data_IF_591404912352
#
_entry.id   IF_591404912352
#
_cell.length_a   1.000
_cell.length_b   1.000
_cell.length_c   1.000
_cell.angle_alpha   90.00
_cell.angle_beta   90.00
_cell.angle_gamma   90.00
#
_symmetry.space_group_name_H-M   'P 1'
#
loop_
_entity.id
_entity.type
_entity.pdbx_description
1 polymer ?
#
# COMPACT_ATOMS: atom_id res chain seq x y z
N UNK A 1 49.82 8.45 -12.90
CA UNK A 1 49.08 6.83 -13.44
C UNK A 1 48.96 5.89 -11.98
N UNK A 2 47.65 6.41 -11.86
CA UNK A 2 47.16 5.43 -10.46
C UNK A 2 45.53 4.69 -11.33
N UNK A 3 45.92 3.55 -11.47
CA UNK A 3 44.85 2.42 -11.03
C UNK A 3 43.10 2.71 -12.07
N UNK A 4 43.80 2.19 -13.56
CA UNK A 4 42.44 1.60 -14.19
C UNK A 4 41.85 0.58 -12.98
N UNK A 5 41.03 0.77 -11.72
CA UNK A 5 40.25 0.04 -11.45
C UNK A 5 39.05 -0.48 -12.40
N UNK A 6 39.67 -1.60 -12.39
CA UNK A 6 38.66 -2.57 -13.26
C UNK A 6 37.15 -2.24 -12.61
N UNK A 7 36.71 -1.64 -14.40
CA UNK A 7 35.51 -0.80 -14.18
C UNK A 7 34.44 -2.12 -14.31
N UNK A 8 34.12 -2.65 -12.96
CA UNK A 8 33.21 -4.00 -13.01
C UNK A 8 32.08 -3.36 -12.90
N UNK A 9 30.63 -3.88 -14.09
CA UNK A 9 29.35 -3.44 -14.02
C UNK A 9 28.64 -3.79 -12.07
N UNK A 10 27.78 -3.00 -11.90
CA UNK A 10 27.45 -3.24 -10.59
C UNK A 10 26.96 -4.49 -10.54
N UNK A 11 26.88 -5.57 -9.50
CA UNK A 11 26.21 -6.82 -8.70
C UNK A 11 25.44 -6.70 -7.91
N UNK A 12 24.50 -6.52 -7.49
CA UNK A 12 23.88 -6.34 -6.30
C UNK A 12 22.45 -7.03 -5.85
N UNK A 13 23.00 -7.62 -4.70
CA UNK A 13 21.38 -8.36 -4.09
C UNK A 13 20.97 -7.34 -2.85
N UNK A 14 19.85 -6.96 -2.66
CA UNK A 14 19.17 -6.06 -1.50
C UNK A 14 18.51 -7.18 -0.88
N UNK A 15 18.72 -7.59 0.54
CA UNK A 15 18.10 -7.89 0.75
C UNK A 15 17.19 -7.77 2.92
N UNK A 16 16.06 -8.44 2.99
CA UNK A 16 15.58 -7.68 4.28
C UNK A 16 14.53 -7.90 4.33
N UNK A 17 13.84 -7.61 5.19
CA UNK A 17 12.05 -8.01 5.78
C UNK A 17 11.05 -7.34 4.61
N UNK A 18 9.90 -7.76 4.60
CA UNK A 18 8.84 -6.90 3.93
C UNK A 18 8.51 -5.17 4.64
N UNK A 19 8.52 -4.35 3.83
CA UNK A 19 8.28 -2.81 4.12
C UNK A 19 9.39 -2.18 4.39
N UNK A 20 10.65 -2.67 4.47
CA UNK A 20 12.11 -1.87 4.86
C UNK A 20 11.84 -1.26 3.72
N UNK A 21 11.86 -1.19 2.37
CA UNK A 21 12.03 0.21 1.99
C UNK A 21 12.84 -0.79 0.47
N UNK A 22 13.62 -1.99 0.38
CA UNK A 22 14.02 -2.49 -0.78
C UNK A 22 13.65 -1.61 -1.76
N UNK A 23 12.93 -2.55 -2.13
CA UNK A 23 12.64 -1.82 -3.28
C UNK A 23 12.53 -0.68 -3.99
N UNK A 24 12.47 0.34 -3.25
CA UNK A 24 12.62 1.91 -3.30
C UNK A 24 14.24 2.13 -3.31
N UNK A 25 15.28 1.14 -2.67
CA UNK A 25 16.14 1.56 -2.59
C UNK A 25 17.24 0.89 -3.96
N UNK A 26 16.42 -0.42 -4.26
CA UNK A 26 16.83 -1.09 -5.81
C UNK A 26 16.91 0.21 -6.65
N UNK A 27 15.48 0.39 -6.92
CA UNK A 27 15.20 1.12 -7.72
C UNK A 27 16.39 2.62 -7.83
N UNK A 28 16.72 3.24 -6.56
CA UNK A 28 17.60 4.18 -6.54
C UNK A 28 18.99 3.85 -7.18
N UNK A 29 19.47 3.05 -6.63
CA UNK A 29 20.38 2.33 -7.15
C UNK A 29 20.88 2.00 -8.36
N UNK A 30 19.66 1.63 -9.25
CA UNK A 30 19.70 1.28 -10.95
C UNK A 30 19.27 2.25 -11.75
N UNK A 31 18.63 3.76 -10.92
CA UNK A 31 19.13 4.67 -11.88
C UNK A 31 20.23 5.55 -11.62
N UNK A 32 20.96 5.60 -10.29
CA UNK A 32 22.48 6.37 -9.76
C UNK A 32 23.76 5.22 -11.42
N UNK A 33 23.62 3.85 -11.23
CA UNK A 33 24.67 3.18 -11.58
C UNK A 33 24.43 2.78 -12.86
N UNK A 34 23.07 2.98 -13.22
CA UNK A 34 22.68 2.42 -14.46
C UNK A 34 22.65 0.82 -14.88
N UNK A 35 22.36 0.29 -13.77
CA UNK A 35 22.07 -1.17 -13.56
C UNK A 35 20.94 -1.77 -13.79
N UNK A 36 20.23 -3.09 -14.14
CA UNK A 36 19.17 -3.47 -14.86
C UNK A 36 18.55 -3.58 -13.51
N UNK A 37 17.41 -3.67 -13.10
CA UNK A 37 16.30 -4.11 -12.23
C UNK A 37 16.30 -5.00 -11.98
N UNK A 38 16.21 -6.11 -10.95
CA UNK A 38 15.69 -7.52 -11.16
C UNK A 38 15.02 -7.59 -9.67
N UNK A 39 13.48 -7.74 -10.25
CA UNK A 39 13.06 -8.57 -9.26
C UNK A 39 11.98 -9.92 -9.60
N UNK A 40 11.66 -10.99 -8.77
CA UNK A 40 11.13 -12.13 -9.59
C UNK A 40 9.92 -11.48 -10.02
N UNK A 41 9.51 -10.84 -9.80
CA UNK A 41 7.79 -10.08 -10.71
C UNK A 41 8.16 -9.67 -12.31
N UNK A 42 9.44 -8.54 -11.64
CA UNK A 42 9.62 -7.53 -13.12
C UNK A 42 10.23 -8.86 -13.97
N UNK A 43 11.37 -9.88 -13.60
CA UNK A 43 12.03 -10.64 -14.41
C UNK A 43 10.45 -12.09 -15.25
N UNK A 44 10.27 -12.20 -14.59
CA UNK A 44 9.06 -12.70 -15.08
C UNK A 44 8.01 -12.09 -16.17
N UNK A 45 7.72 -10.56 -16.09
CA UNK A 45 7.05 -9.93 -16.86
C UNK A 45 8.11 -9.58 -17.98
N UNK A 46 9.55 -9.36 -18.02
CA UNK A 46 10.07 -8.91 -19.58
C UNK A 46 10.15 -10.19 -19.53
N UNK A 47 10.43 -11.46 -19.34
CA UNK A 47 10.61 -12.97 -20.09
C UNK A 47 9.51 -13.50 -20.66
N UNK A 48 8.17 -12.55 -20.43
CA UNK A 48 6.77 -13.12 -20.82
C UNK A 48 6.98 -12.21 -22.46
N UNK A 49 6.93 -10.70 -22.07
CA UNK A 49 7.51 -9.92 -23.06
C UNK A 49 8.46 -10.01 -24.18
N UNK A 50 9.29 -10.71 -24.09
CA UNK A 50 10.00 -11.15 -24.84
C UNK A 50 10.17 -12.22 -25.47
N UNK A 51 9.14 -13.13 -24.98
CA UNK A 51 8.66 -14.24 -25.53
C UNK A 51 7.76 -14.11 -26.36
N UNK A 52 6.89 -13.25 -26.42
CA UNK A 52 5.86 -12.14 -27.24
C UNK A 52 6.38 -11.83 -28.07
N UNK A 53 7.38 -11.09 -27.91
CA UNK A 53 7.60 -10.23 -29.26
C UNK A 53 8.61 -10.98 -29.67
N UNK A 54 9.39 -12.18 -29.43
CA UNK A 54 10.22 -13.21 -30.68
C UNK A 54 8.73 -13.93 -31.22
N UNK A 55 7.93 -14.21 -30.75
CA UNK A 55 6.81 -15.11 -31.08
C UNK A 55 6.00 -13.81 -32.22
N UNK A 56 5.82 -12.79 -32.56
CA UNK A 56 5.17 -11.73 -32.87
C UNK A 56 6.74 -11.65 -34.27
N UNK A 57 7.69 -11.31 -34.09
CA UNK A 57 8.64 -11.14 -35.30
C UNK A 57 8.91 -12.50 -36.27
N UNK A 58 8.89 -13.66 -35.57
CA UNK A 58 9.13 -15.03 -36.33
C UNK A 58 7.84 -15.16 -37.41
N UNK A 59 6.56 -15.02 -36.62
CA UNK A 59 5.61 -14.87 -37.53
C UNK A 59 5.52 -13.16 -38.50
N UNK A 60 6.00 -12.46 -38.17
CA UNK A 60 6.31 -11.76 -39.46
C UNK A 60 7.42 -12.43 -40.31
N UNK A 61 8.24 -12.26 -40.13
CA UNK A 61 9.71 -13.43 -40.79
C UNK A 61 8.98 -14.36 -41.65
N UNK A 62 8.18 -15.10 -41.09
CA UNK A 62 7.26 -16.41 -41.64
C UNK A 62 6.17 -15.94 -42.93
N UNK A 63 5.66 -14.40 -42.57
CA UNK A 63 4.96 -13.73 -43.34
C UNK A 63 5.43 -13.02 -44.15
N UNK A 64 6.69 -12.59 -44.13
CA UNK A 64 7.17 -11.98 -45.29
C UNK A 64 8.15 -13.34 -46.38
N UNK A 65 8.21 -13.95 -46.07
CA UNK A 65 8.73 -15.49 -46.70
C UNK A 65 7.95 -15.99 -47.49
N UNK A 66 6.70 -16.25 -46.79
CA UNK A 66 5.64 -16.53 -47.72
C UNK A 66 5.07 -15.38 -48.99
N UNK A 67 4.84 -14.46 -48.82
CA UNK A 67 4.50 -12.90 -49.40
C UNK A 67 5.99 -12.83 -50.65
N UNK A 68 6.97 -13.43 -49.99
CA UNK A 68 8.44 -13.17 -50.92
C UNK A 68 8.56 -14.52 -52.14
N UNK A 69 7.49 -15.52 -51.50
CA UNK A 69 7.62 -17.07 -52.03
C UNK A 69 6.43 -16.73 -53.49
N UNK A 70 5.31 -16.18 -52.35
CA UNK A 70 3.75 -16.07 -54.25
C UNK A 70 4.33 -15.26 -54.87
N UNK A 71 5.09 -13.91 -54.65
CA UNK A 71 5.60 -13.01 -55.77
C UNK A 71 6.13 -13.70 -56.64
N UNK A 72 7.65 -14.89 -56.05
CA UNK A 72 8.18 -15.42 -57.26
C UNK A 72 7.67 -16.38 -58.01
N UNK A 73 6.87 -17.03 -57.92
CA UNK A 73 5.76 -18.13 -58.22
C UNK A 73 4.85 -16.99 -59.44
N UNK A 74 5.07 -15.62 -58.99
CA UNK A 74 3.93 -14.76 -60.00
C UNK A 74 4.65 -14.17 -60.81
N UNK A 75 6.01 -14.07 -60.84
CA UNK A 75 7.31 -13.61 -61.68
C UNK A 75 7.43 -14.47 -62.53
N UNK A 76 7.70 -15.77 -62.34
CA UNK A 76 7.99 -17.19 -63.18
C UNK A 76 6.85 -17.54 -63.99
N UNK A 77 5.32 -16.44 -63.25
CA UNK A 77 4.14 -17.25 -64.47
C UNK A 77 4.23 -16.18 -65.92
N UNK A 78 4.74 -14.88 -65.52
CA UNK A 78 4.96 -13.92 -66.14
C UNK A 78 5.87 -13.53 -67.08
N UNK A 79 7.14 -14.05 -67.10
CA UNK A 79 8.20 -14.13 -67.83
C UNK A 79 8.41 -15.61 -68.63
N UNK A 80 7.03 -15.25 -69.31
CA UNK A 80 7.53 -15.95 -70.65
C UNK A 80 8.13 -15.06 -71.86
N UNK A 81 9.24 -14.13 -71.70
CA UNK A 81 10.00 -13.46 -72.36
C UNK A 81 11.04 -12.45 -72.06
N UNK A 82 12.30 -13.36 -72.16
CA UNK A 82 13.42 -12.63 -72.45
C UNK A 82 14.31 -11.72 -71.19
N UNK A 83 16.00 -12.95 -70.34
CA UNK A 83 16.73 -13.05 -70.08
C UNK A 83 17.48 -11.34 -69.40
N UNK A 84 17.56 -11.87 -68.23
CA UNK A 84 18.54 -11.99 -67.82
C UNK A 84 19.19 -11.36 -66.10
N UNK A 85 19.23 -12.73 -65.53
CA UNK A 85 19.34 -13.14 -64.09
C UNK A 85 20.70 -12.63 -63.51
N UNK A 86 20.48 -11.47 -62.74
CA UNK A 86 21.17 -10.97 -61.88
C UNK A 86 21.69 -11.99 -60.51
N UNK A 87 22.09 -12.65 -60.34
CA UNK A 87 21.94 -13.45 -58.77
C UNK A 87 22.22 -12.71 -57.82
N UNK A 88 21.19 -11.71 -57.47
CA UNK A 88 21.92 -11.45 -55.62
C UNK A 88 22.16 -12.53 -54.88
N UNK A 89 23.29 -13.06 -54.35
CA UNK A 89 23.77 -14.07 -53.50
C UNK A 89 22.66 -13.59 -52.63
N UNK A 90 21.85 -14.56 -51.76
CA UNK A 90 21.33 -14.96 -50.86
C UNK A 90 22.23 -15.59 -49.69
N UNK A 91 22.84 -14.59 -48.86
CA UNK A 91 22.93 -15.19 -47.34
C UNK A 91 22.12 -16.06 -46.66
N UNK A 92 21.99 -17.38 -46.28
CA UNK A 92 21.20 -17.91 -45.92
C UNK A 92 21.90 -17.67 -44.28
N UNK A 93 21.52 -16.77 -43.89
CA UNK A 93 21.56 -16.88 -42.56
C UNK A 93 21.02 -17.86 -41.79
N UNK A 94 21.09 -18.90 -42.24
CA UNK A 94 20.68 -20.00 -41.07
C UNK A 94 20.30 -19.78 -39.45
N UNK A 95 19.44 -18.93 -39.09
CA UNK A 95 18.67 -19.02 -37.67
C UNK A 95 18.35 -20.11 -37.75
N UNK A 96 19.05 -21.48 -36.71
CA UNK A 96 18.04 -22.06 -36.15
C UNK A 96 16.60 -22.38 -35.97
N UNK A 97 15.53 -22.96 -36.52
CA UNK A 97 14.03 -23.21 -36.57
C UNK A 97 13.66 -23.45 -34.94
N UNK A 98 13.79 -22.71 -34.03
CA UNK A 98 13.60 -22.41 -32.91
C UNK A 98 11.77 -22.16 -33.54
N UNK A 99 11.29 -23.30 -33.19
CA UNK A 99 10.27 -23.65 -33.61
C UNK A 99 9.05 -22.44 -32.49
N UNK A 100 8.30 -21.37 -33.08
CA UNK A 100 7.20 -21.27 -32.55
C UNK A 100 6.42 -21.08 -31.56
N UNK A 101 6.02 -22.92 -31.98
CA UNK A 101 5.77 -23.93 -30.87
C UNK A 101 5.89 -23.75 -29.42
N UNK A 102 7.71 -23.45 -29.55
CA UNK A 102 8.29 -23.92 -28.54
C UNK A 102 8.36 -22.86 -27.31
N UNK A 103 8.19 -21.25 -27.88
CA UNK A 103 8.09 -20.27 -27.23
C UNK A 103 6.35 -19.65 -26.65
N UNK A 104 5.61 -20.32 -27.83
CA UNK A 104 4.45 -20.58 -26.94
C UNK A 104 4.12 -21.57 -26.29
N UNK A 105 4.28 -22.86 -25.92
CA UNK A 105 4.55 -23.77 -24.73
C UNK A 105 5.05 -22.75 -23.54
N UNK A 106 6.25 -22.28 -23.54
CA UNK A 106 7.01 -21.86 -22.63
C UNK A 106 6.28 -21.15 -21.78
N UNK A 107 5.60 -19.91 -22.88
CA UNK A 107 4.50 -18.41 -22.39
C UNK A 107 3.39 -19.39 -21.44
N UNK A 108 2.90 -20.54 -22.22
CA UNK A 108 1.80 -21.11 -21.57
C UNK A 108 2.26 -21.75 -20.15
N UNK A 109 2.99 -22.45 -20.44
CA UNK A 109 3.44 -23.06 -19.13
C UNK A 109 3.97 -22.52 -18.27
N UNK A 110 4.50 -21.46 -18.17
CA UNK A 110 5.07 -19.91 -17.19
C UNK A 110 3.51 -19.23 -16.75
N UNK A 111 2.44 -19.28 -17.29
CA UNK A 111 1.29 -18.79 -17.33
C UNK A 111 0.66 -19.15 -16.38
N UNK A 112 0.55 -20.92 -16.58
CA UNK A 112 -0.02 -22.06 -16.16
C UNK A 112 -0.11 -22.22 -14.87
N UNK A 113 1.56 -22.79 -14.44
CA UNK A 113 1.97 -22.64 -13.35
C UNK A 113 1.89 -21.35 -11.95
N UNK A 114 1.62 -19.96 -12.69
CA UNK A 114 1.58 -19.09 -11.86
C UNK A 114 -0.15 -18.68 -11.47
N UNK A 115 -0.88 -19.37 -12.46
CA UNK A 115 -2.87 -19.58 -12.23
C UNK A 115 -3.10 -20.66 -11.16
N UNK A 116 -2.26 -21.97 -11.46
CA UNK A 116 -2.31 -23.12 -10.87
C UNK A 116 -1.85 -22.90 -8.97
N UNK A 117 -1.55 -21.89 -8.60
CA UNK A 117 -0.88 -21.36 -7.44
C UNK A 117 -1.51 -20.13 -6.85
N UNK A 118 -1.99 -20.53 -5.59
CA UNK A 118 -3.06 -19.40 -5.10
C UNK A 118 -2.20 -18.22 -4.49
N UNK A 119 -1.14 -18.35 -4.16
CA UNK A 119 0.11 -17.02 -3.83
C UNK A 119 0.76 -16.59 -5.24
N UNK A 120 0.38 -16.76 -6.57
CA UNK A 120 0.96 -16.89 -7.81
C UNK A 120 2.13 -16.41 -8.04
N UNK A 121 2.69 -17.92 -7.31
CA UNK A 121 4.05 -17.68 -7.47
C UNK A 121 4.92 -19.29 -7.82
N UNK A 122 6.02 -19.46 -8.64
CA UNK A 122 6.35 -20.34 -9.32
C UNK A 122 7.15 -20.89 -8.61
N UNK A 123 7.05 -22.54 -8.89
CA UNK A 123 7.68 -23.64 -8.00
C UNK A 123 9.35 -23.02 -8.29
N UNK A 124 10.13 -23.38 -6.87
CA UNK A 124 11.07 -22.65 -6.84
C UNK A 124 12.60 -23.11 -8.06
N UNK A 125 12.98 -24.40 -7.93
CA UNK A 125 13.36 -25.15 -9.25
C UNK A 125 13.38 -24.61 -10.31
N UNK A 126 12.38 -24.30 -11.02
CA UNK A 126 12.07 -23.25 -12.40
C UNK A 126 11.93 -21.82 -12.19
N UNK A 127 11.87 -21.36 -10.93
CA UNK A 127 12.27 -19.27 -10.74
C UNK A 127 13.99 -19.52 -11.00
N UNK A 128 14.86 -20.81 -10.20
CA UNK A 128 16.14 -20.65 -10.25
C UNK A 128 16.57 -20.75 -11.41
N UNK A 129 15.70 -21.58 -12.30
CA UNK A 129 16.41 -21.20 -13.45
C UNK A 129 15.84 -20.53 -14.57
N UNK A 130 14.93 -19.87 -14.17
CA UNK A 130 14.55 -18.61 -15.18
C UNK A 130 15.75 -17.62 -14.48
N UNK A 131 15.99 -17.45 -13.36
CA UNK A 131 16.92 -16.24 -12.72
C UNK A 131 17.96 -16.35 -13.29
N UNK A 132 18.30 -17.67 -13.72
CA UNK A 132 19.95 -17.95 -14.07
C UNK A 132 20.26 -17.51 -15.35
N UNK A 133 18.89 -17.72 -16.11
CA UNK A 133 19.58 -17.26 -17.55
C UNK A 133 18.55 -15.87 -17.81
N UNK A 134 18.28 -15.01 -17.46
CA UNK A 134 18.41 -13.41 -17.25
C UNK A 134 19.14 -13.18 -16.69
N UNK A 135 19.83 -13.70 -15.79
CA UNK A 135 21.00 -12.89 -14.87
C UNK A 135 22.17 -13.46 -15.91
N UNK A 136 22.00 -14.46 -17.02
CA UNK A 136 23.03 -14.74 -17.67
C UNK A 136 23.23 -13.56 -18.92
N UNK A 137 21.50 -13.12 -19.01
CA UNK A 137 21.84 -11.68 -21.06
C UNK A 137 22.75 -10.76 -20.33
N UNK A 138 22.60 -10.34 -21.57
CA UNK A 138 23.94 -9.26 -21.88
C UNK A 138 23.69 -7.91 -21.33
N UNK A 139 22.69 -7.86 -20.87
CA UNK A 139 22.30 -6.94 -20.22
C UNK A 139 22.55 -6.64 -18.55
N UNK A 140 22.40 -7.53 -18.29
CA UNK A 140 22.75 -7.92 -16.56
C UNK A 140 24.30 -7.93 -17.04
N UNK A 141 25.09 -8.52 -17.35
CA UNK A 141 26.28 -8.92 -17.79
C UNK A 141 27.39 -7.74 -18.45
N UNK A 142 26.68 -6.57 -18.66
CA UNK A 142 27.22 -5.29 -19.36
C UNK A 142 27.53 -4.33 -18.56
N UNK A 143 25.73 -3.90 -18.05
CA UNK A 143 25.36 -2.65 -17.09
C UNK A 143 25.27 -3.02 -15.40
N UNK A 144 25.31 -4.69 -15.04
CA UNK A 144 25.07 -4.76 -13.89
C UNK A 144 23.54 -4.97 -13.50
N UNK A 145 23.63 -5.29 -12.65
CA UNK A 145 21.96 -5.84 -11.71
C UNK A 145 21.60 -5.65 -10.22
N UNK A 146 20.73 -4.95 -9.96
CA UNK A 146 20.01 -5.14 -8.71
C UNK A 146 18.88 -5.73 -8.29
N UNK A 147 19.65 -6.80 -7.95
CA UNK A 147 18.21 -7.89 -7.49
C UNK A 147 17.65 -8.06 -5.95
N UNK A 148 16.33 -7.41 -6.11
CA UNK A 148 15.67 -7.13 -5.00
C UNK A 148 14.98 -8.35 -4.49
N UNK A 149 14.95 -8.64 -3.49
CA UNK A 149 14.53 -9.67 -2.32
C UNK A 149 14.89 -10.99 -2.69
N UNK A 150 15.24 -10.83 -3.64
CA UNK A 150 15.63 -12.79 -3.97
C UNK A 150 17.20 -12.91 -3.78
N UNK A 151 17.68 -14.30 -3.16
CA UNK A 151 16.96 -15.73 -2.66
C UNK A 151 16.55 -15.55 -1.64
N UNK A 152 15.77 -15.80 -1.12
CA UNK A 152 15.00 -16.27 0.20
C UNK A 152 15.19 -17.21 1.21
N UNK A 153 15.78 -18.22 0.81
CA UNK A 153 16.64 -19.21 1.31
C UNK A 153 17.89 -19.45 0.85
N UNK A 154 18.74 -20.41 1.81
CA UNK A 154 19.81 -20.91 1.41
C UNK A 154 20.01 -21.58 0.31
N UNK A 155 18.91 -22.32 0.27
CA UNK A 155 18.82 -23.64 -0.79
C UNK A 155 18.70 -22.89 -2.52
N UNK A 156 17.85 -21.92 -2.59
CA UNK A 156 18.07 -21.16 -3.27
C UNK A 156 18.60 -20.38 -3.81
N UNK A 157 19.85 -19.82 -2.59
CA UNK A 157 21.40 -19.36 -2.82
C UNK A 157 22.04 -20.40 -3.71
N UNK A 158 22.46 -21.79 -3.38
CA UNK A 158 23.14 -22.47 -3.36
C UNK A 158 22.58 -23.15 -4.42
N UNK A 159 21.53 -23.16 -5.16
CA UNK A 159 20.95 -23.49 -6.40
C UNK A 159 21.46 -22.44 -7.20
N UNK A 160 21.09 -21.41 -7.18
CA UNK A 160 21.58 -20.05 -8.20
C UNK A 160 23.11 -19.84 -7.96
N UNK A 161 23.58 -19.87 -7.30
CA UNK A 161 25.28 -19.08 -7.07
C UNK A 161 25.89 -20.34 -6.74
N UNK A 162 25.49 -21.37 -6.26
CA UNK A 162 26.19 -22.76 -5.64
C UNK A 162 27.22 -23.33 -7.17
N UNK A 163 28.41 -23.63 -7.19
CA UNK A 163 29.38 -24.30 -7.67
C UNK A 163 29.21 -25.50 -7.74
N UNK A 164 29.31 -26.34 -8.84
CA UNK A 164 29.78 -28.13 -8.56
C UNK A 164 30.73 -28.12 -7.51
N UNK A 165 30.85 -27.81 -6.81
CA UNK A 165 31.84 -28.66 -5.08
C UNK A 165 31.96 -29.79 -5.09
N UNK A 166 31.63 -30.87 -6.00
CA UNK A 166 31.67 -32.13 -5.91
C UNK A 166 31.92 -33.38 -7.44
N UNK A 167 32.84 -32.22 -8.77
CA UNK A 167 32.76 -32.30 -9.56
C UNK A 167 34.64 -32.77 -9.61
N UNK A 168 35.42 -32.31 -8.55
CA UNK A 168 36.52 -31.64 -8.90
C UNK A 168 37.17 -32.96 -7.43
N UNK A 169 36.97 -33.89 -7.10
CA UNK A 169 37.86 -34.58 -6.17
C UNK A 169 38.39 -35.96 -7.19
N UNK A 170 39.33 -35.84 -8.32
CA UNK A 170 40.20 -36.52 -9.03
C UNK A 170 41.22 -35.63 -8.09
N UNK A 171 41.94 -36.55 -7.16
CA UNK A 171 43.34 -36.67 -6.47
C UNK A 171 43.35 -38.11 -6.83
N UNK A 172 44.11 -38.58 -7.63
CA UNK A 172 45.57 -39.55 -8.03
C UNK A 172 45.38 -40.29 -6.27
N UNK A 173 45.29 -41.94 -6.30
CA UNK A 173 46.45 -42.33 -4.87
C UNK A 173 45.18 -43.15 -3.79
N UNK A 174 44.73 -44.34 -4.27
CA UNK A 174 44.61 -45.62 -3.37
C UNK A 174 44.39 -46.90 -4.17
N UNK A 175 45.26 -47.60 -4.83
CA UNK A 175 44.54 -49.10 -4.86
C UNK A 175 44.08 -49.80 -3.44
N UNK A 176 43.04 -50.76 -4.20
CA UNK A 176 42.36 -51.83 -3.62
C UNK A 176 40.97 -51.64 -3.55
N UNK A 177 40.09 -52.30 -4.31
CA UNK A 177 40.11 -53.51 -5.12
C UNK A 177 38.83 -53.84 -4.61
N UNK A 178 37.64 -54.41 -5.19
CA UNK A 178 36.74 -55.24 -5.23
C UNK A 178 35.58 -55.19 -6.44
N UNK A 179 35.42 -56.25 -6.73
CA UNK A 179 35.06 -56.53 -7.96
C UNK A 179 33.31 -56.18 -8.45
N UNK A 180 33.23 -56.12 -9.76
CA UNK A 180 31.85 -56.11 -10.24
C UNK A 180 31.39 -57.00 -10.45
N UNK A 181 30.28 -57.61 -10.15
CA UNK A 181 28.89 -57.92 -11.14
C UNK A 181 27.90 -56.83 -11.30
N UNK A 182 27.12 -57.41 -12.58
CA UNK A 182 27.31 -57.77 -13.94
C UNK A 182 26.70 -56.58 -14.93
N UNK A 183 26.93 -57.16 -16.12
CA UNK A 183 26.10 -56.76 -17.17
C UNK A 183 24.63 -57.56 -17.68
N UNK A 184 23.74 -56.52 -17.75
CA UNK A 184 22.16 -56.64 -17.87
C UNK A 184 21.17 -55.91 -18.91
N UNK A 185 20.71 -55.66 -19.89
CA UNK A 185 20.08 -55.59 -20.67
C UNK A 185 20.23 -54.00 -20.78
N UNK A 186 20.40 -53.55 -22.39
CA UNK A 186 19.79 -52.73 -22.91
C UNK A 186 18.25 -52.10 -23.20
N UNK A 187 17.98 -51.78 -22.87
CA UNK A 187 16.71 -50.74 -23.28
C UNK A 187 17.00 -49.30 -24.22
N UNK A 188 17.12 -49.29 -25.01
CA UNK A 188 16.75 -47.98 -26.37
C UNK A 188 15.64 -47.35 -26.05
N UNK A 189 15.32 -46.66 -24.97
CA UNK A 189 14.49 -45.24 -25.97
C UNK A 189 14.30 -44.16 -24.47
N UNK A 190 15.41 -43.42 -24.75
CA UNK A 190 15.08 -41.82 -24.19
C UNK A 190 15.86 -40.78 -24.61
N UNK A 191 16.07 -40.33 -25.59
CA UNK A 191 16.63 -39.32 -26.18
C UNK A 191 16.57 -37.86 -25.31
N UNK A 192 17.39 -36.92 -24.71
CA UNK A 192 17.38 -35.88 -24.35
C UNK A 192 17.21 -35.52 -23.08
N UNK A 193 17.59 -35.56 -22.03
CA UNK A 193 17.27 -34.61 -20.84
C UNK A 193 19.07 -34.58 -20.12
N UNK A 194 19.81 -33.56 -20.14
CA UNK A 194 20.87 -33.02 -20.34
C UNK A 194 21.10 -32.61 -19.10
N UNK A 195 22.44 -33.15 -18.28
CA UNK A 195 23.12 -33.11 -17.26
C UNK A 195 22.89 -31.01 -16.36
N UNK A 196 22.24 -30.41 -15.89
CA UNK A 196 22.27 -29.88 -15.05
C UNK A 196 22.29 -29.69 -13.83
N UNK A 197 23.29 -30.11 -13.33
CA UNK A 197 23.48 -29.72 -11.93
C UNK A 197 24.30 -28.55 -11.98
N UNK A 198 24.64 -27.96 -10.76
CA UNK A 198 24.65 -26.41 -11.66
C UNK A 198 25.74 -25.54 -11.48
N UNK A 199 26.18 -25.35 -12.27
CA UNK A 199 27.72 -24.31 -12.85
C UNK A 199 26.91 -23.20 -12.62
N UNK A 200 26.71 -21.90 -11.51
CA UNK A 200 27.18 -20.75 -11.75
C UNK A 200 28.42 -20.54 -12.54
N UNK A 201 27.64 -19.35 -13.75
CA UNK A 201 29.15 -19.08 -14.13
C UNK A 201 29.64 -17.61 -13.26
N UNK A 202 30.97 -17.62 -13.07
CA UNK A 202 31.33 -16.78 -12.43
C UNK A 202 31.01 -15.14 -12.94
N UNK A 203 30.32 -14.82 -14.39
CA UNK A 203 29.42 -13.61 -14.23
C UNK A 203 28.45 -13.87 -13.71
N UNK A 204 28.28 -14.63 -13.15
CA UNK A 204 26.35 -13.75 -12.18
C UNK A 204 26.87 -13.75 -10.94
N UNK A 205 27.75 -14.25 -10.25
CA UNK A 205 27.98 -13.89 -8.79
C UNK A 205 27.91 -12.20 -8.63
N UNK A 206 26.93 -11.94 -7.52
CA UNK A 206 27.46 -10.69 -7.12
C UNK A 206 28.59 -9.53 -6.46
N UNK A 207 28.78 -8.95 -6.55
CA UNK A 207 30.10 -7.61 -6.25
C UNK A 207 29.43 -7.54 -3.97
N UNK A 208 28.33 -7.16 -3.84
CA UNK A 208 28.04 -6.90 -2.43
C UNK A 208 26.43 -7.77 -2.51
N UNK A 209 26.67 -7.12 -1.37
CA UNK A 209 25.07 -8.25 -0.73
C UNK A 209 24.80 -6.94 0.73
N UNK A 210 23.49 -6.39 0.15
CA UNK A 210 23.10 -5.60 1.35
C UNK A 210 21.67 -6.10 2.30
N UNK A 211 22.03 -6.07 3.49
CA UNK A 211 21.02 -6.87 4.25
C UNK A 211 20.02 -5.65 4.87
N UNK A 212 18.82 -5.24 4.70
CA UNK A 212 17.84 -4.07 5.16
C UNK A 212 17.76 -5.05 7.07
N UNK A 213 17.73 -4.44 8.41
CA UNK A 213 17.66 -4.57 9.06
C UNK A 213 16.56 -3.99 10.05
N UNK A 214 15.31 -4.63 10.23
CA UNK A 214 14.23 -3.61 11.41
C UNK A 214 13.35 -4.54 11.76
N UNK A 215 12.58 -4.41 13.32
CA UNK A 215 11.67 -5.25 13.91
C UNK A 215 10.33 -5.17 13.22
N UNK A 216 9.71 -6.20 13.70
CA UNK A 216 8.23 -6.32 12.93
C UNK A 216 7.38 -5.35 13.32
N UNK A 217 7.31 -4.44 14.60
CA UNK A 217 6.46 -3.79 14.83
C UNK A 217 6.80 -2.44 14.40
N UNK A 218 8.45 -2.39 13.96
CA UNK A 218 8.27 -0.89 13.76
C UNK A 218 7.98 -1.03 11.81
N UNK A 219 7.88 -2.48 11.42
CA UNK A 219 7.87 -2.25 9.78
C UNK A 219 6.03 -2.50 9.51
N UNK A 220 5.42 -3.29 10.56
CA UNK A 220 4.45 -2.91 10.77
C UNK A 220 3.43 -1.53 10.81
N UNK A 221 3.64 -0.73 12.08
CA UNK A 221 3.74 0.92 12.13
C UNK A 221 4.05 1.69 10.61
N UNK A 222 4.91 1.16 10.28
CA UNK A 222 5.55 1.94 8.99
C UNK A 222 4.09 1.84 7.59
N UNK A 223 3.79 0.25 7.44
CA UNK A 223 2.95 0.47 6.73
C UNK A 223 1.50 0.93 6.96
N UNK A 224 0.84 0.97 8.18
CA UNK A 224 0.02 1.57 8.76
C UNK A 224 0.09 3.20 8.43
N UNK A 225 1.27 3.55 8.19
CA UNK A 225 1.21 4.97 7.83
C UNK A 225 1.30 5.35 6.83
N UNK A 226 1.15 4.29 5.61
CA UNK A 226 1.22 4.45 4.37
C UNK A 226 0.04 5.20 3.51
N UNK A 227 -0.61 5.58 3.16
CA UNK A 227 -1.57 5.91 1.99
C UNK A 227 -2.62 4.66 1.84
N UNK A 228 -3.90 4.73 1.61
CA UNK A 228 -4.25 3.43 1.46
C UNK A 228 -3.98 3.34 -0.27
N UNK A 229 -3.94 4.27 -1.26
CA UNK A 229 -3.60 3.73 -2.36
C UNK A 229 -2.22 3.47 -3.11
N UNK A 230 -1.38 3.38 -1.95
CA UNK A 230 -0.10 2.85 -2.00
C UNK A 230 -0.45 1.01 -1.44
N UNK A 231 -1.31 1.01 -0.39
CA UNK A 231 -0.99 -0.78 0.06
C UNK A 231 -3.02 -1.31 -0.86
N UNK A 232 -3.53 -0.50 -1.29
CA UNK A 232 -4.23 -0.94 -2.47
C UNK A 232 -3.69 -2.47 -3.37
N UNK A 233 -4.43 -3.03 -3.71
CA UNK A 233 -3.51 -4.22 -4.69
C UNK A 233 -2.57 -5.07 -4.05
N UNK A 234 -1.89 -4.42 -2.94
CA UNK A 234 -0.75 -5.03 -2.30
C UNK A 234 -0.72 -6.06 -1.75
N UNK A 235 -0.15 -7.11 -0.60
CA UNK A 235 0.06 -7.78 0.53
C UNK A 235 0.19 -7.57 1.39
N UNK A 236 0.30 -5.98 1.62
CA UNK A 236 -0.11 -5.09 3.01
C UNK A 236 -1.06 -5.17 3.56
N UNK A 237 -1.80 -5.98 3.76
CA UNK A 237 -2.77 -6.53 4.35
C UNK A 237 -2.52 -7.37 5.81
N UNK A 238 -3.07 -7.16 7.21
CA UNK A 238 -2.40 -7.59 8.10
C UNK A 238 -2.19 -9.02 8.32
N UNK A 239 -2.75 -9.71 7.87
CA UNK A 239 -2.86 -11.30 7.90
C UNK A 239 -1.36 -11.41 6.90
N UNK A 240 -1.38 -11.07 5.71
CA UNK A 240 -0.23 -11.54 5.20
C UNK A 240 1.04 -10.92 4.92
N UNK A 241 0.92 -9.63 5.82
CA UNK A 241 2.33 -9.33 6.48
C UNK A 241 2.72 -9.68 6.99
N UNK A 242 1.90 -10.25 8.40
CA UNK A 242 2.35 -10.98 9.11
C UNK A 242 2.66 -12.51 8.86
N UNK A 243 2.30 -12.92 7.94
CA UNK A 243 2.84 -14.01 7.63
C UNK A 243 3.91 -14.26 6.92
N UNK A 244 4.47 -13.14 6.56
CA UNK A 244 5.40 -12.62 5.53
C UNK A 244 6.80 -12.47 6.08
N UNK A 245 6.24 -11.63 7.29
CA UNK A 245 7.08 -11.58 8.61
C UNK A 245 7.76 -12.96 9.02
N UNK A 246 6.41 -13.39 9.61
CA UNK A 246 6.88 -14.83 9.94
C UNK A 246 7.91 -15.48 9.17
N UNK A 247 7.40 -16.19 7.96
CA UNK A 247 8.16 -16.54 6.75
C UNK A 247 9.66 -16.21 6.63
N UNK A 248 9.96 -14.84 6.64
CA UNK A 248 11.30 -14.32 6.89
C UNK A 248 12.03 -14.43 8.35
N UNK A 249 11.81 -14.40 9.45
CA UNK A 249 12.32 -14.48 10.61
C UNK A 249 12.28 -16.08 10.40
N UNK A 250 11.47 -17.48 10.16
CA UNK A 250 12.11 -18.25 10.28
C UNK A 250 13.25 -19.18 9.14
N UNK A 251 12.85 -18.27 8.11
CA UNK A 251 13.90 -18.72 6.65
C UNK A 251 15.45 -17.80 7.24
N UNK A 252 15.57 -16.97 8.21
CA UNK A 252 16.80 -15.99 8.31
C UNK A 252 17.13 -16.39 9.94
N UNK A 253 17.42 -17.66 10.35
CA UNK A 253 17.92 -18.04 11.65
C UNK A 253 19.61 -17.44 11.73
N UNK A 254 20.16 -17.48 12.75
CA UNK A 254 21.01 -17.60 12.71
C UNK A 254 22.07 -18.66 12.24
N UNK A 255 21.51 -19.60 12.59
CA UNK A 255 22.11 -21.03 12.03
C UNK A 255 21.95 -21.10 10.39
N UNK A 256 21.11 -20.85 9.66
CA UNK A 256 20.79 -20.82 8.53
C UNK A 256 20.29 -19.57 7.94
N UNK A 257 21.08 -18.00 7.85
CA UNK A 257 20.88 -17.67 6.81
C UNK A 257 21.24 -17.37 5.24
N UNK A 258 20.85 -16.83 4.68
CA UNK A 258 21.17 -16.61 2.79
C UNK A 258 23.00 -15.60 3.41
N UNK A 259 22.42 -14.95 4.26
CA UNK A 259 24.07 -13.95 4.42
C UNK A 259 25.16 -14.99 4.68
N UNK A 260 24.79 -16.19 5.46
CA UNK A 260 25.96 -16.80 5.60
C UNK A 260 26.60 -17.79 4.65
N UNK A 261 25.73 -17.43 3.65
CA UNK A 261 26.22 -18.37 2.26
C UNK A 261 26.85 -17.73 1.16
N UNK A 262 26.90 -16.03 1.74
CA UNK A 262 27.60 -15.10 0.71
C UNK A 262 28.79 -14.73 1.10
N UNK A 263 28.84 -15.46 2.91
CA UNK A 263 30.13 -14.75 3.69
C UNK A 263 30.91 -16.14 3.02
N UNK A 264 30.45 -17.19 3.62
CA UNK A 264 31.44 -18.50 2.61
C UNK A 264 31.87 -18.24 1.53
N UNK A 265 30.36 -17.59 0.75
CA UNK A 265 31.62 -17.58 -0.98
C UNK A 265 32.79 -16.17 -0.98
N UNK A 266 33.00 -15.14 0.24
CA UNK A 266 34.04 -14.39 0.05
C UNK A 266 33.72 -12.95 0.00
N UNK A 267 31.58 -13.19 0.25
CA UNK A 267 31.08 -11.83 -0.30
C UNK A 267 30.39 -11.21 1.17
N UNK A 268 31.45 -10.50 1.95
CA UNK A 268 30.84 -10.09 3.35
C UNK A 268 29.50 -9.43 2.96
N UNK A 269 28.66 -9.73 3.86
CA UNK A 269 27.27 -9.07 3.47
C UNK A 269 27.15 -7.29 4.80
N UNK A 270 26.47 -6.48 3.58
CA UNK A 270 26.27 -4.94 4.54
C UNK A 270 25.06 -4.94 5.24
N UNK A 271 25.29 -5.19 6.57
CA UNK A 271 24.20 -5.10 7.17
C UNK A 271 23.71 -3.79 7.82
N UNK A 272 22.21 -3.25 7.28
CA UNK A 272 22.29 -1.64 7.52
C UNK A 272 20.76 -1.86 8.65
N UNK A 273 20.59 -1.39 9.78
CA UNK A 273 19.71 -0.79 10.23
C UNK A 273 18.63 0.51 10.32
N UNK A 274 17.19 -0.02 9.91
CA UNK A 274 16.42 1.07 9.49
C UNK A 274 16.44 2.08 10.92
N UNK A 275 16.88 1.75 12.07
CA UNK A 275 16.55 3.13 12.48
C UNK A 275 17.97 3.19 13.86
N UNK A 276 17.80 4.52 14.14
CA UNK A 276 19.33 5.01 14.71
C UNK A 276 19.10 4.59 16.32
N UNK A 277 20.53 3.97 16.67
CA UNK A 277 20.42 3.17 18.06
C UNK A 277 20.45 4.30 18.63
N UNK A 278 20.71 5.64 18.47
CA UNK A 278 20.74 6.80 19.15
C UNK A 278 19.54 7.09 19.28
N UNK A 279 19.13 7.65 18.33
CA UNK A 279 17.92 8.56 18.57
C UNK A 279 16.41 7.68 18.13
N UNK A 280 16.52 6.32 18.38
CA UNK A 280 15.13 6.10 18.17
C UNK A 280 14.23 6.09 16.87
N UNK A 281 14.77 7.04 15.97
CA UNK A 281 13.88 7.49 14.69
C UNK A 281 14.61 6.73 13.15
N UNK A 282 13.50 6.47 12.43
CA UNK A 282 13.66 5.71 11.02
C UNK A 282 14.80 6.42 10.62
N UNK A 283 15.76 5.82 9.59
CA UNK A 283 16.85 6.84 9.12
C UNK A 283 15.96 7.00 7.69
N UNK A 284 16.78 8.12 7.44
CA UNK A 284 16.01 8.71 6.14
C UNK A 284 16.60 7.72 4.84
N UNK A 285 15.65 7.21 4.02
CA UNK A 285 15.99 6.18 3.00
C UNK A 285 17.31 6.88 2.30
N UNK A 286 17.74 7.95 2.04
CA UNK A 286 18.29 9.09 1.07
C UNK A 286 19.61 8.89 1.75
N UNK A 287 20.10 9.04 3.14
CA UNK A 287 21.20 8.43 4.15
C UNK A 287 21.67 7.30 4.07
N UNK A 288 20.62 6.34 3.68
CA UNK A 288 20.81 5.01 3.56
C UNK A 288 21.81 4.69 2.45
N UNK A 289 21.15 5.07 1.54
CA UNK A 289 21.10 5.18 -0.01
C UNK A 289 22.82 5.90 -0.11
N UNK A 290 23.15 7.34 0.60
CA UNK A 290 23.96 7.44 0.18
C UNK A 290 25.54 6.61 1.03
N UNK A 291 25.06 6.29 2.07
CA UNK A 291 25.99 5.39 2.50
C UNK A 291 26.86 3.93 1.57
N UNK A 292 25.30 3.50 0.97
CA UNK A 292 25.59 2.77 0.06
C UNK A 292 26.04 2.74 -1.17
N UNK A 293 26.04 3.99 -1.62
CA UNK A 293 26.93 4.74 -2.53
C UNK A 293 28.38 4.81 -2.29
N UNK A 294 28.71 5.66 -1.03
CA UNK A 294 29.92 5.19 -0.99
C UNK A 294 30.92 4.12 -0.55
N UNK A 295 30.23 2.87 -0.50
CA UNK A 295 31.07 1.50 -0.67
C UNK A 295 31.16 1.08 -1.74
N UNK A 296 30.22 1.61 -2.53
CA UNK A 296 29.89 0.86 -4.08
C UNK A 296 31.32 1.66 -5.00
N UNK A 297 31.15 3.09 -4.39
CA UNK A 297 32.20 4.23 -5.44
C UNK A 297 31.35 4.93 -6.43
N UNK A 298 31.92 5.50 -7.11
CA UNK A 298 31.62 6.10 -8.69
C UNK A 298 30.96 5.16 -9.82
N UNK A 299 29.58 5.47 -9.69
CA UNK A 299 29.34 4.99 -11.22
C UNK A 299 29.70 4.60 -12.11
N UNK A 300 30.21 3.86 -13.31
CA UNK A 300 30.47 3.58 -14.57
C UNK A 300 29.99 4.64 -15.16
N UNK A 301 31.44 5.52 -15.77
CA UNK A 301 30.80 7.18 -16.70
C UNK A 301 30.66 5.97 -18.20
N UNK A 302 29.52 6.56 -18.48
CA UNK A 302 28.44 6.45 -19.47
C UNK A 302 27.25 4.95 -19.20
N UNK A 303 27.28 4.82 -18.13
CA UNK A 303 25.96 4.24 -17.62
C UNK A 303 25.64 5.27 -16.32
N UNK A 304 24.44 5.12 -16.41
CA UNK A 304 23.32 5.75 -15.54
C UNK A 304 22.88 6.98 -16.00
N UNK A 305 22.54 7.38 -15.12
CA UNK A 305 21.50 8.97 -15.62
C UNK A 305 23.33 10.04 -15.89
N UNK A 306 23.17 10.93 -16.45
CA UNK A 306 24.74 12.13 -16.50
C UNK A 306 24.19 12.88 -15.38
N UNK A 307 25.16 13.29 -14.96
CA UNK A 307 24.72 14.46 -13.38
C UNK A 307 23.74 15.66 -13.73
N UNK A 308 23.76 15.94 -14.95
CA UNK A 308 22.62 16.86 -15.34
C UNK A 308 21.38 16.21 -15.42
N UNK A 309 21.06 14.81 -16.08
CA UNK A 309 19.87 14.41 -15.50
C UNK A 309 19.64 13.82 -14.52
N UNK A 310 20.57 13.58 -13.39
CA UNK A 310 20.62 13.70 -12.32
C UNK A 310 19.67 14.69 -11.58
N UNK A 311 20.33 15.84 -11.65
CA UNK A 311 19.76 17.26 -11.05
C UNK A 311 18.61 17.11 -11.78
N UNK A 312 18.53 17.11 -12.91
CA UNK A 312 16.98 17.40 -13.83
C UNK A 312 15.61 16.78 -12.68
N UNK A 313 15.85 14.92 -12.40
CA UNK A 313 15.53 13.79 -11.82
C UNK A 313 15.42 14.50 -10.36
N UNK A 314 16.38 14.71 -9.47
CA UNK A 314 16.14 15.55 -8.28
C UNK A 314 15.10 16.62 -8.19
N UNK A 315 15.35 17.60 -9.16
CA UNK A 315 14.30 18.58 -9.21
C UNK A 315 13.13 18.53 -9.85
N UNK A 316 12.63 17.40 -10.25
CA UNK A 316 11.28 17.20 -11.05
C UNK A 316 10.81 16.42 -9.68
N UNK A 317 11.13 15.34 -9.13
CA UNK A 317 10.71 14.94 -8.05
C UNK A 317 10.52 15.49 -6.93
N UNK A 318 11.49 16.37 -6.46
CA UNK A 318 11.22 17.70 -5.22
C UNK A 318 9.67 18.33 -5.63
N UNK A 319 9.69 19.21 -7.49
CA UNK A 319 8.51 19.78 -7.76
C UNK A 319 6.87 18.43 -7.52
N UNK A 320 7.88 17.74 -7.90
CA UNK A 320 6.55 16.22 -7.71
C UNK A 320 5.66 16.34 -6.18
N UNK A 321 6.83 15.82 -5.36
CA UNK A 321 6.68 15.81 -3.67
C UNK A 321 5.86 17.31 -3.93
N UNK A 322 6.34 18.44 -4.12
CA UNK A 322 5.56 19.67 -3.91
C UNK A 322 4.06 19.84 -4.57
N UNK A 323 3.79 19.22 -5.42
CA UNK A 323 2.23 19.05 -6.00
C UNK A 323 1.90 17.92 -4.96
N UNK A 324 2.26 16.77 -5.15
CA UNK A 324 1.49 16.02 -4.07
C UNK A 324 1.08 16.85 -2.86
N UNK A 325 2.21 17.26 -1.84
CA UNK A 325 2.51 17.97 -0.23
C UNK A 325 0.73 19.11 -1.03
N UNK A 326 1.27 19.74 -2.24
CA UNK A 326 -0.16 20.78 -2.49
C UNK A 326 -1.66 20.30 -2.52
N UNK A 327 -1.65 19.13 -3.32
CA UNK A 327 -2.80 18.64 -3.62
C UNK A 327 -3.29 18.15 -2.78
N UNK A 328 -2.68 16.79 -1.27
CA UNK A 328 -3.20 16.88 0.02
C UNK A 328 -3.45 17.73 1.04
N UNK A 329 -3.35 19.03 0.78
CA UNK A 329 -3.56 20.27 1.47
C UNK A 329 -4.71 20.73 1.27
N UNK A 330 -5.19 20.68 -0.50
CA UNK A 330 -5.91 21.15 -1.00
C UNK A 330 -7.43 20.20 -0.91
N UNK A 331 -7.39 18.78 -1.30
CA UNK A 331 -7.97 17.80 -0.60
C UNK A 331 -8.66 17.65 0.68
N UNK A 332 -7.62 18.29 1.65
CA UNK A 332 -7.97 18.27 3.44
C UNK A 332 -8.79 19.72 3.63
N UNK A 333 -8.68 21.27 2.93
CA UNK A 333 -9.05 22.06 3.10
C UNK A 333 -10.54 22.12 2.11
N UNK A 334 -10.75 21.37 1.23
CA UNK A 334 -12.36 21.20 0.38
C UNK A 334 -13.08 20.54 1.64
N UNK A 335 -12.31 19.05 2.02
CA UNK A 335 -13.16 17.89 2.97
C UNK A 335 -13.12 18.94 4.50
N UNK A 336 -12.45 20.04 4.75
CA UNK A 336 -12.83 20.88 5.98
C UNK A 336 -13.93 21.79 5.63
N UNK A 337 -13.97 22.74 4.47
CA UNK A 337 -14.53 23.03 3.95
C UNK A 337 -16.39 22.70 4.10
N UNK A 338 -16.43 21.46 3.02
CA UNK A 338 -17.67 20.70 3.09
C UNK A 338 -18.10 20.10 4.74
N UNK A 339 -17.30 20.13 5.38
CA UNK A 339 -17.60 19.52 7.03
C UNK A 339 -18.21 20.71 7.73
N UNK A 340 -17.43 22.27 7.38
CA UNK A 340 -18.51 23.50 7.89
C UNK A 340 -19.78 23.89 7.29
N UNK A 341 -19.68 23.37 6.09
CA UNK A 341 -21.25 23.83 5.43
C UNK A 341 -21.66 22.69 5.88
N UNK A 342 -21.48 21.70 5.92
CA UNK A 342 -22.74 20.73 6.39
C UNK A 342 -23.03 20.54 7.49
N UNK A 343 -22.21 21.58 8.67
CA UNK A 343 -22.61 22.00 10.14
C UNK A 343 -23.33 23.20 10.25
N UNK A 344 -23.32 24.41 9.47
CA UNK A 344 -23.50 25.07 9.23
C UNK A 344 -25.29 24.57 8.82
N UNK A 345 -25.63 23.99 7.85
CA UNK A 345 -26.76 23.67 7.44
C UNK A 345 -27.38 22.68 8.59
N UNK A 346 -26.93 22.34 9.00
CA UNK A 346 -27.48 21.55 10.25
C UNK A 346 -28.01 22.56 11.85
N UNK A 347 -27.31 23.16 11.94
CA UNK A 347 -27.50 24.17 12.65
C UNK A 347 -28.18 25.22 12.48
N UNK A 348 -28.85 25.48 10.75
CA UNK A 348 -29.87 26.57 10.43
C UNK A 348 -31.09 25.16 10.59
N UNK A 349 -31.63 24.34 9.69
CA UNK A 349 -32.41 23.57 10.38
C UNK A 349 -32.95 23.42 11.78
N UNK A 350 -31.79 22.85 12.65
CA UNK A 350 -31.83 23.11 14.17
C UNK A 350 -32.36 23.96 14.44
N UNK A 351 -31.77 25.32 13.93
CA UNK A 351 -32.68 26.79 14.53
C UNK A 351 -33.64 26.89 14.17
N UNK A 352 -34.52 26.73 13.20
CA UNK A 352 -35.29 26.69 12.25
C UNK A 352 -36.56 26.05 13.53
N UNK A 353 -36.30 24.42 13.86
CA UNK A 353 -37.08 23.76 14.66
C UNK A 353 -37.52 23.96 16.11
N UNK A 354 -35.90 24.57 16.67
CA UNK A 354 -35.82 25.35 17.90
C UNK A 354 -36.75 26.28 17.62
N UNK A 355 -37.25 27.12 17.20
CA UNK A 355 -38.36 28.28 16.97
C UNK A 355 -39.65 27.82 17.17
N UNK A 356 -39.71 26.76 15.95
CA UNK A 356 -40.84 26.45 16.31
C UNK A 356 -41.48 25.76 17.38
N UNK A 357 -40.62 25.06 18.24
CA UNK A 357 -40.65 24.66 19.43
C UNK A 357 -40.99 25.42 20.43
N UNK A 358 -40.03 26.72 20.43
CA UNK A 358 -40.06 27.85 21.25
C UNK A 358 -41.57 28.47 21.50
N UNK A 359 -42.33 28.85 19.98
CA UNK A 359 -42.97 29.06 19.87
C UNK A 359 -44.41 28.25 19.68
N UNK A 360 -44.55 26.84 20.01
CA UNK A 360 -45.29 25.94 20.53
C UNK A 360 -45.05 25.92 22.09
N UNK A 361 -44.48 25.78 22.63
CA UNK A 361 -44.17 26.33 24.38
C UNK A 361 -44.87 27.27 24.77
N UNK A 362 -44.70 28.38 24.26
CA UNK A 362 -45.23 29.66 24.52
C UNK A 362 -46.20 29.80 24.63
N UNK A 363 -47.40 29.07 23.33
CA UNK A 363 -48.78 28.84 23.54
C UNK A 363 -49.65 28.35 24.34
N UNK A 364 -48.54 26.86 24.65
CA UNK A 364 -48.84 26.58 25.87
C UNK A 364 -49.05 27.24 27.03
N UNK A 365 -47.98 27.85 27.62
CA UNK A 365 -47.74 28.48 28.67
C UNK A 365 -49.10 29.90 28.64
N UNK A 366 -49.29 30.25 27.87
CA UNK A 366 -50.12 30.72 27.28
C UNK A 366 -51.84 30.30 27.99
N UNK A 367 -51.80 29.35 27.19
CA UNK A 367 -52.73 28.39 27.33
C UNK A 367 -53.14 28.36 28.90
N UNK A 368 -51.99 27.58 29.61
CA UNK A 368 -52.01 27.35 31.22
C UNK A 368 -52.58 28.51 31.87
N UNK A 369 -51.81 29.76 31.29
CA UNK A 369 -52.45 31.02 32.26
C UNK A 369 -53.39 31.71 32.01
N UNK A 370 -54.45 31.20 30.79
CA UNK A 370 -55.70 31.50 30.90
C UNK A 370 -56.92 31.03 31.72
N UNK A 371 -56.57 30.16 32.32
CA UNK A 371 -57.98 30.50 33.52
C UNK A 371 -57.60 30.76 34.84
N UNK A 372 -56.13 31.07 34.95
CA UNK A 372 -55.80 32.02 36.58
C UNK A 372 -55.96 33.06 35.86
N UNK A 373 -55.76 34.35 34.60
CA UNK A 373 -56.19 35.32 34.03
C UNK A 373 -57.85 35.72 34.25
N UNK A 374 -58.63 34.39 33.46
CA UNK A 374 -59.65 34.73 33.36
C UNK A 374 -60.39 34.88 35.11
N UNK A 375 -59.95 34.22 35.78
CA UNK A 375 -60.51 34.24 37.77
C UNK A 375 -59.83 35.99 37.56
N UNK A 376 -58.53 36.44 37.49
CA UNK A 376 -58.40 37.40 38.03
C UNK A 376 -59.25 38.25 37.46
N UNK A 377 -59.27 38.23 35.83
CA UNK A 377 -60.39 39.09 35.38
C UNK A 377 -62.07 39.55 35.81
N UNK A 378 -62.54 38.52 36.03
CA UNK A 378 -63.78 38.09 36.58
C UNK A 378 -64.57 38.43 38.17
N UNK A 379 -63.41 37.82 38.39
CA UNK A 379 -63.56 37.63 40.09
C UNK A 379 -63.08 39.24 41.33
N UNK A 380 -61.67 39.67 40.72
CA UNK A 380 -60.42 40.33 41.56
C UNK A 380 -60.67 41.49 40.86
N UNK A 381 -60.49 41.89 39.64
CA UNK A 381 -60.28 43.03 38.44
C UNK A 381 -61.45 44.31 38.76
N UNK A 382 -62.69 43.42 39.14
CA UNK A 382 -63.50 44.87 39.12
C UNK A 382 -63.79 45.04 40.55
N UNK A 383 -63.00 44.10 41.75
CA UNK A 383 -63.24 44.87 42.74
C UNK A 383 -62.48 45.58 43.00
N UNK A 384 -60.76 45.01 43.07
CA UNK A 384 -59.90 46.14 42.89
C UNK A 384 -59.58 47.41 42.45
N UNK A 385 -60.41 47.44 41.46
CA UNK A 385 -60.37 48.45 40.31
C UNK A 385 -61.35 49.40 41.16
N UNK A 386 -62.32 48.99 41.36
CA UNK A 386 -63.46 49.99 42.92
C UNK A 386 -62.52 50.50 43.91
N UNK A 387 -62.06 49.49 44.12
CA UNK A 387 -61.11 49.75 45.42
C UNK A 387 -60.55 51.07 45.48
N UNK A 388 -59.18 50.66 43.85
CA UNK A 388 -58.36 51.50 43.84
C UNK A 388 -58.86 53.38 43.30
N UNK A 389 -60.15 53.14 42.82
CA UNK A 389 -60.62 54.68 42.57
C UNK A 389 -61.53 55.29 43.84
N UNK A 390 -61.73 54.52 44.82
CA UNK A 390 -62.41 54.79 45.86
C UNK A 390 -60.91 55.47 46.83
N UNK A 391 -59.94 54.94 46.82
CA UNK A 391 -58.19 54.86 47.64
C UNK A 391 -58.11 56.65 46.65
N UNK A 392 -58.30 56.78 45.37
CA UNK A 392 -57.91 57.65 44.33
C UNK A 392 -58.95 59.06 45.18
N UNK A 393 -60.10 58.86 45.60
CA UNK A 393 -61.09 59.80 45.43
C UNK A 393 -60.81 60.30 47.22
N UNK A 394 -60.76 59.26 48.04
CA UNK A 394 -60.28 59.62 49.47
C UNK A 394 -58.93 60.09 49.71
N UNK A 395 -58.09 59.50 49.28
CA UNK A 395 -56.98 60.19 49.79
C UNK A 395 -56.50 59.72 51.22
N UNK A 396 -56.67 58.67 51.38
CA UNK A 396 -56.40 58.28 53.11
C UNK A 396 -54.99 58.36 53.37
N UNK A 397 -54.12 58.70 54.95
CA UNK A 397 -52.88 58.44 55.11
C UNK A 397 -52.36 57.35 54.72
N UNK A 398 -53.07 56.17 54.75
CA UNK A 398 -52.39 54.91 54.13
C UNK A 398 -53.45 54.69 53.40
N UNK A 399 -53.13 54.30 51.93
CA UNK A 399 -53.86 54.05 50.66
C UNK A 399 -53.87 52.53 50.72
N UNK A 400 -52.42 51.64 50.85
CA UNK A 400 -52.30 50.71 50.91
C UNK A 400 -53.53 49.51 51.60
N UNK A 401 -53.75 50.16 53.25
CA UNK A 401 -54.41 49.82 54.27
C UNK A 401 -55.97 49.63 54.20
N UNK A 402 -55.61 51.02 53.69
CA UNK A 402 -57.35 51.44 53.31
C UNK A 402 -57.96 50.37 51.98
N UNK A 403 -57.27 49.91 51.23
CA UNK A 403 -57.20 49.74 50.14
C UNK A 403 -57.44 47.84 50.49
N UNK A 404 -56.48 47.67 51.24
CA UNK A 404 -56.82 46.14 52.23
C UNK A 404 -58.49 45.88 52.84
N UNK A 405 -58.59 46.93 53.58
CA UNK A 405 -60.18 47.10 53.84
C UNK A 405 -60.96 46.87 53.13
N UNK A 406 -61.07 47.73 52.37
CA UNK A 406 -61.89 47.97 51.42
C UNK A 406 -62.14 46.43 50.47
N UNK A 407 -61.56 45.92 50.51
CA UNK A 407 -61.17 44.82 49.30
C UNK A 407 -61.78 43.64 50.86
N UNK A 408 -61.54 43.67 51.84
CA UNK A 408 -61.97 42.57 52.73
C UNK A 408 -63.60 42.75 53.46
N UNK A 409 -63.75 43.94 52.85
CA UNK A 409 -65.16 44.45 53.19
C UNK A 409 -66.23 43.84 51.98
N UNK A 410 -65.55 44.21 50.38
CA UNK A 410 -66.52 43.59 49.49
C UNK A 410 -66.69 42.00 49.08
N UNK A 411 -66.06 41.50 49.96
CA UNK A 411 -65.50 39.95 49.77
C UNK A 411 -66.62 38.87 50.91
N UNK A 412 -67.94 38.60 50.73
CA UNK A 412 -68.81 38.29 51.58
C UNK A 412 -68.50 36.89 52.24
N UNK A 413 -67.81 36.54 51.34
CA UNK A 413 -66.95 34.65 51.62
C UNK A 413 -65.71 34.86 52.15
N UNK A 414 -65.39 36.02 53.03
CA UNK A 414 -63.85 36.27 53.44
C UNK A 414 -63.40 35.01 54.32
N UNK A 415 -63.63 33.72 54.28
CA UNK A 415 -63.31 33.10 55.84
C UNK A 415 -61.72 32.83 55.53
N UNK A 416 -60.66 33.67 55.42
CA UNK A 416 -59.24 33.42 55.44
C UNK A 416 -58.89 33.29 56.92
N UNK A 417 -59.69 33.95 58.02
CA UNK A 417 -59.40 34.02 59.28
C UNK A 417 -59.81 32.63 60.36
N UNK A 418 -61.11 32.09 59.30
CA UNK A 418 -61.67 31.12 60.02
C UNK A 418 -60.73 29.49 60.09
N UNK A 419 -60.45 29.18 61.22
CA UNK A 419 -59.11 28.18 61.07
C UNK A 419 -59.51 26.89 60.68
N UNK A 420 -60.95 26.58 60.50
CA UNK A 420 -61.44 24.88 60.07
C UNK A 420 -60.83 25.62 58.49
N UNK A 421 -61.04 26.38 57.20
CA UNK A 421 -60.83 27.29 56.09
C UNK A 421 -59.29 26.68 55.67
N UNK A 422 -58.61 27.00 56.78
CA UNK A 422 -57.21 26.92 56.45
C UNK A 422 -56.63 24.89 56.67
N UNK A 423 -57.01 24.88 57.44
CA UNK A 423 -57.21 23.11 57.59
C UNK A 423 -57.78 21.84 56.56
N UNK A 424 -58.62 22.71 56.10
CA UNK A 424 -59.10 22.49 54.51
C UNK A 424 -58.14 22.85 53.72
N UNK A 425 -57.91 23.72 53.62
CA UNK A 425 -56.91 24.07 52.43
C UNK A 425 -55.45 23.56 52.83
N UNK A 426 -54.79 23.01 53.81
CA UNK A 426 -53.56 22.67 53.91
C UNK A 426 -54.21 21.18 54.02
N UNK A 427 -55.55 20.47 53.90
CA UNK A 427 -55.57 19.20 53.24
C UNK A 427 -55.66 19.01 51.75
N UNK A 428 -55.84 19.87 51.36
CA UNK A 428 -56.18 19.32 49.69
C UNK A 428 -54.90 19.68 49.35
N UNK A 429 -53.85 20.78 49.88
CA UNK A 429 -52.46 20.62 49.22
C UNK A 429 -52.16 19.72 49.46
N UNK A 430 -52.16 18.85 50.18
CA UNK A 430 -51.20 17.66 50.62
C UNK A 430 -51.94 16.44 49.88
N UNK A 431 -52.90 16.42 49.43
CA UNK A 431 -53.67 15.70 48.64
C UNK A 431 -53.09 16.00 46.77
N UNK A 432 -52.63 17.41 46.84
CA UNK A 432 -52.24 17.34 45.65
C UNK A 432 -50.85 17.64 45.10
N UNK A 433 -50.19 17.78 46.49
CA UNK A 433 -48.59 16.96 46.08
C UNK A 433 -48.46 15.39 46.79
N UNK A 434 -49.60 14.97 46.84
CA UNK A 434 -49.00 12.83 46.75
C UNK A 434 -49.67 12.80 46.41
N UNK A 435 -50.74 13.12 45.06
CA UNK A 435 -51.43 11.97 44.56
C UNK A 435 -51.16 12.86 42.99
N UNK A 436 -51.13 14.37 42.69
CA UNK A 436 -51.17 15.11 41.24
C UNK A 436 -49.61 15.14 40.81
N UNK A 437 -48.98 15.88 41.64
CA UNK A 437 -48.21 16.62 41.22
C UNK A 437 -46.32 14.72 40.69
N UNK A 438 -46.49 13.79 41.13
CA UNK A 438 -45.87 12.63 40.47
C UNK A 438 -46.59 12.16 39.10
N UNK A 439 -47.78 12.57 39.35
CA UNK A 439 -48.03 12.15 37.68
C UNK A 439 -48.07 13.24 36.56
N UNK A 440 -47.77 14.44 36.98
CA UNK A 440 -47.53 15.41 35.89
C UNK A 440 -45.90 15.42 35.78
N UNK A 441 -45.12 14.69 36.66
CA UNK A 441 -43.69 15.37 36.37
C UNK A 441 -43.09 13.55 35.47
N UNK A 442 -44.03 12.98 34.93
CA UNK A 442 -43.84 11.14 34.39
C UNK A 442 -44.56 11.30 32.97
N UNK A 443 -45.00 12.45 32.92
CA UNK A 443 -45.65 12.79 31.28
C UNK A 443 -44.64 13.99 31.04
#
# INVERSE_FOLDING_TARGET
MDETKSLKPLKVIILGPPASGKTKLSELLCQRYGAHYVSVKSMIEETLSELEDNIERARENQRQREKKAAKEKKDEEDEESDVEEEEEELEEEVEEDIDIEDWQEQVKDITTLMAKSEDHKLPDQYLVRLMKAFLAKEACQTRGYVLDGYPKTIQQAKELYGQVAEASKVEEGGKLGIELPGEGAIGEDQKQVGNLVGNANEGIMPNFVVSLEADDDFLCERVMRLPQRLIQGTHYDEVNMLRRLGEFRSNNTDASTVLNFFDEAGIHPILIGLLDEDTEKERDLDCIFNYVCEIFGDPIPGFGLSPEEEDAFRKLEKEQRRLQEEEGNLEKNLLEEKATKDHQDKMERWAETFEKLQKEQEKILAAQSEPLRFYLMKYIFPTVSKGLIEVAKLKPDDPIDFLAEYLFRENPEGKMFDPSYTREGEKILVEFEEEIQPTLSLM
#
